data_IF_830182866675
#
_entry.id   IF_830182866675
#
_cell.length_a   1.000
_cell.length_b   1.000
_cell.length_c   1.000
_cell.angle_alpha   90.00
_cell.angle_beta   90.00
_cell.angle_gamma   90.00
#
_symmetry.space_group_name_H-M   'P 1'
#
loop_
_entity.id
_entity.type
_entity.pdbx_description
1 polymer ?
#
# COMPACT_ATOMS: atom_id res chain seq x y z
N UNK A 1 5.50 -29.58 -5.44
CA UNK A 1 6.14 -28.32 -6.22
C UNK A 1 4.40 -28.21 -7.04
N UNK A 2 4.42 -26.67 -6.88
CA UNK A 2 3.05 -26.50 -8.12
C UNK A 2 3.24 -25.88 -8.77
N UNK A 3 3.07 -26.76 -10.36
CA UNK A 3 3.42 -25.49 -11.82
C UNK A 3 2.37 -24.41 -12.13
N UNK A 4 3.46 -23.07 -12.16
CA UNK A 4 2.55 -22.38 -12.22
C UNK A 4 1.39 -21.97 -13.36
N UNK A 5 2.06 -22.45 -14.30
CA UNK A 5 1.06 -22.86 -15.93
C UNK A 5 -0.23 -23.44 -15.57
N UNK A 6 -0.39 -24.46 -14.69
CA UNK A 6 -1.56 -24.90 -14.44
C UNK A 6 -2.39 -23.64 -13.36
N UNK A 7 -1.86 -22.94 -11.90
CA UNK A 7 -2.72 -22.00 -11.95
C UNK A 7 -3.33 -20.93 -12.71
N UNK A 8 -2.50 -20.53 -13.90
CA UNK A 8 -2.49 -19.65 -14.71
C UNK A 8 -3.77 -19.39 -15.93
N UNK A 9 -3.63 -21.36 -15.92
CA UNK A 9 -4.76 -21.75 -16.94
C UNK A 9 -6.16 -21.14 -16.05
N UNK A 10 -6.61 -21.26 -15.05
CA UNK A 10 -7.55 -20.67 -14.18
C UNK A 10 -7.65 -18.88 -14.01
N UNK A 11 -6.88 -18.33 -15.13
CA UNK A 11 -6.97 -16.79 -14.09
C UNK A 11 -8.34 -16.32 -13.90
N UNK A 12 -9.33 -16.74 -14.92
CA UNK A 12 -10.60 -15.86 -14.70
C UNK A 12 -11.43 -16.48 -13.76
N UNK A 13 -11.29 -17.32 -13.00
CA UNK A 13 -11.57 -17.82 -12.00
C UNK A 13 -11.08 -17.29 -10.59
N UNK A 14 -9.26 -17.30 -10.81
CA UNK A 14 -8.93 -16.30 -9.97
C UNK A 14 -9.34 -14.97 -9.70
N UNK A 15 -9.71 -14.48 -10.78
CA UNK A 15 -10.29 -13.33 -10.94
C UNK A 15 -11.76 -12.97 -9.99
N UNK A 16 -12.51 -13.74 -10.51
CA UNK A 16 -13.67 -14.31 -9.68
C UNK A 16 -13.44 -14.17 -8.06
N UNK A 17 -12.44 -15.01 -7.73
CA UNK A 17 -12.35 -15.33 -6.45
C UNK A 17 -12.01 -14.63 -5.57
N UNK A 18 -10.82 -13.17 -6.29
CA UNK A 18 -10.57 -12.31 -5.25
C UNK A 18 -11.95 -11.29 -5.77
N UNK A 19 -12.37 -11.00 -7.02
CA UNK A 19 -13.70 -10.52 -5.86
C UNK A 19 -14.72 -10.40 -4.95
N UNK A 20 -14.85 -11.61 -5.49
CA UNK A 20 -15.91 -12.40 -4.26
C UNK A 20 -14.95 -12.65 -2.61
N UNK A 21 -13.95 -12.36 -2.51
CA UNK A 21 -13.45 -12.14 -1.50
C UNK A 21 -13.16 -10.97 -0.90
N UNK A 22 -13.29 -9.68 -1.72
CA UNK A 22 -13.23 -8.45 -1.79
C UNK A 22 -14.68 -8.13 -1.40
N UNK A 23 -15.58 -8.60 -2.05
CA UNK A 23 -17.21 -8.44 -1.75
C UNK A 23 -17.32 -9.04 -0.27
N UNK A 24 -16.83 -10.20 0.15
CA UNK A 24 -17.09 -10.92 1.41
C UNK A 24 -16.41 -9.99 2.69
N UNK A 25 -15.78 -9.03 2.37
CA UNK A 25 -15.08 -8.59 3.24
C UNK A 25 -16.21 -7.21 3.40
N UNK A 26 -17.07 -6.70 2.66
CA UNK A 26 -18.19 -5.69 2.74
C UNK A 26 -19.54 -5.89 3.92
N UNK A 27 -19.41 -7.29 3.21
CA UNK A 27 -20.28 -8.06 4.34
C UNK A 27 -20.27 -8.56 5.41
N UNK A 28 -19.27 -9.57 5.55
CA UNK A 28 -18.71 -10.30 6.69
C UNK A 28 -17.39 -9.22 7.43
N UNK A 29 -17.18 -8.37 6.89
CA UNK A 29 -15.88 -7.38 7.41
C UNK A 29 -16.22 -7.22 8.85
N UNK A 30 -15.02 -7.02 9.53
CA UNK A 30 -15.12 -7.39 10.90
C UNK A 30 -14.77 -5.72 11.26
N UNK A 31 -14.89 -4.22 11.77
CA UNK A 31 -14.60 -3.12 12.17
C UNK A 31 -13.44 -3.29 13.54
N UNK A 32 -12.48 -2.53 12.71
CA UNK A 32 -10.72 -2.95 13.68
C UNK A 32 -10.13 -1.45 12.76
N UNK A 33 -9.30 -0.48 14.26
CA UNK A 33 -9.62 0.73 14.04
C UNK A 33 -9.93 1.67 12.83
N UNK A 34 -11.25 1.45 13.42
CA UNK A 34 -12.50 2.73 12.29
C UNK A 34 -12.72 1.92 10.84
N UNK A 35 -12.46 0.97 10.30
CA UNK A 35 -12.31 0.34 9.08
C UNK A 35 -12.68 -1.17 9.05
N UNK A 36 -13.74 -1.09 8.24
CA UNK A 36 -13.91 -2.60 7.58
C UNK A 36 -12.84 -3.59 6.63
N UNK A 37 -11.28 -3.82 7.48
CA UNK A 37 -10.50 -4.37 6.65
C UNK A 37 -10.26 -6.66 6.69
N UNK A 38 -10.70 -6.53 7.51
CA UNK A 38 -10.72 -7.89 8.11
C UNK A 38 -12.06 -8.88 8.20
N UNK A 39 -11.62 -10.39 8.13
CA UNK A 39 -11.98 -11.22 8.24
C UNK A 39 -12.02 -11.99 8.76
N UNK A 40 -12.52 -12.45 10.35
CA UNK A 40 -12.53 -13.27 10.94
C UNK A 40 -12.35 -14.56 10.95
N UNK A 41 -11.40 -15.63 10.44
CA UNK A 41 -11.20 -16.91 10.25
C UNK A 41 -11.28 -17.62 11.41
N UNK A 42 -12.20 -18.90 11.67
CA UNK A 42 -11.73 -19.52 12.85
C UNK A 42 -10.80 -20.42 12.67
N UNK A 43 -9.67 -20.55 13.87
CA UNK A 43 -8.64 -20.98 13.61
C UNK A 43 -7.47 -20.61 13.00
N UNK A 44 -7.49 -19.80 12.14
CA UNK A 44 -6.59 -19.14 11.30
C UNK A 44 -6.37 -17.02 11.62
N UNK A 45 -7.22 -16.53 12.45
CA UNK A 45 -7.39 -15.84 12.92
C UNK A 45 -7.49 -14.52 12.03
N UNK A 46 -6.95 -13.12 12.03
CA UNK A 46 -7.43 -12.08 10.98
C UNK A 46 -7.03 -12.58 10.03
N UNK A 47 -7.99 -12.67 8.76
CA UNK A 47 -7.67 -12.30 7.45
C UNK A 47 -7.94 -11.19 6.14
N UNK A 48 -6.86 -10.53 5.96
CA UNK A 48 -7.25 -9.37 4.94
C UNK A 48 -6.86 -9.78 3.69
N UNK A 49 -8.03 -9.52 3.10
CA UNK A 49 -8.59 -10.69 1.38
C UNK A 49 -7.49 -9.39 0.71
N UNK A 50 -7.55 -7.69 0.75
CA UNK A 50 -6.75 -7.01 0.08
C UNK A 50 -5.18 -6.87 -0.16
N UNK A 51 -4.91 -8.17 0.76
CA UNK A 51 -3.40 -8.29 1.10
C UNK A 51 -2.97 -9.48 -0.35
N UNK A 52 -3.80 -10.50 -0.07
CA UNK A 52 -3.98 -11.75 -1.12
C UNK A 52 -4.28 -11.00 -2.83
N UNK A 53 -5.06 -10.31 -2.60
CA UNK A 53 -5.33 -9.24 -3.91
C UNK A 53 -4.46 -8.64 -4.95
N UNK A 54 -3.18 -8.63 -3.86
CA UNK A 54 -2.11 -7.69 -5.17
C UNK A 54 -1.52 -9.02 -5.49
N UNK A 55 -1.28 -10.10 -5.13
CA UNK A 55 -1.13 -11.42 -5.63
C UNK A 55 -1.89 -11.78 -7.21
N UNK A 56 -3.03 -11.84 -6.69
CA UNK A 56 -4.29 -12.61 -7.69
C UNK A 56 -4.12 -11.62 -8.66
N UNK A 57 -4.41 -10.33 -8.56
CA UNK A 57 -4.34 -9.32 -10.27
C UNK A 57 -2.73 -9.68 -10.65
N UNK A 58 -1.48 -9.59 -9.76
CA UNK A 58 -0.52 -10.09 -10.59
C UNK A 58 -0.61 -10.90 -11.88
N UNK A 59 -1.28 -12.56 -11.29
CA UNK A 59 -1.26 -13.08 -12.23
C UNK A 59 -2.20 -13.24 -13.04
N UNK A 60 -3.19 -12.89 -12.83
CA UNK A 60 -4.43 -12.48 -13.46
C UNK A 60 -4.18 -11.41 -15.03
N UNK A 61 -3.17 -10.51 -14.71
CA UNK A 61 -3.02 -9.57 -15.63
C UNK A 61 -1.64 -10.03 -16.23
N UNK A 62 -0.83 -10.70 -15.54
CA UNK A 62 0.91 -11.81 -16.13
C UNK A 62 -0.08 -12.18 -17.09
N UNK A 63 -1.18 -12.79 -17.12
CA UNK A 63 -1.60 -14.03 -18.22
C UNK A 63 -2.18 -13.78 -18.96
N UNK A 64 -3.23 -12.68 -19.14
CA UNK A 64 -3.58 -11.49 -19.95
C UNK A 64 -3.06 -10.75 -20.82
N UNK A 65 -1.54 -10.03 -20.22
CA UNK A 65 -0.66 -9.72 -21.14
C UNK A 65 0.26 -10.37 -21.61
N UNK A 66 0.53 -11.93 -21.61
CA UNK A 66 0.72 -12.60 -22.23
C UNK A 66 0.00 -13.47 -23.76
N UNK A 67 -1.20 -13.40 -23.41
CA UNK A 67 -1.92 -14.13 -24.44
C UNK A 67 -2.21 -13.17 -25.48
N UNK A 68 -2.28 -11.55 -25.11
CA UNK A 68 -2.65 -10.48 -25.72
C UNK A 68 -1.29 -9.76 -25.96
N UNK A 69 -0.28 -10.47 -26.04
CA UNK A 69 0.92 -9.78 -26.12
C UNK A 69 1.43 -9.11 -27.79
N UNK A 70 0.37 -9.44 -28.70
CA UNK A 70 1.07 -8.50 -29.76
C UNK A 70 -0.23 -7.44 -30.26
N UNK A 71 -0.90 -7.45 -28.90
CA UNK A 71 -2.23 -6.56 -28.51
C UNK A 71 -1.75 -5.28 -27.08
N UNK A 72 -0.59 -5.15 -26.71
CA UNK A 72 -0.42 -4.54 -25.48
C UNK A 72 -0.62 -3.15 -25.90
N UNK A 73 -0.29 -2.61 -27.03
CA UNK A 73 0.04 -1.08 -27.28
C UNK A 73 -1.80 -0.84 -28.13
N UNK A 74 -2.76 -1.62 -28.19
CA UNK A 74 -3.54 -1.41 -28.79
C UNK A 74 -4.51 -0.47 -27.40
N UNK A 75 -4.76 1.00 -28.19
CA UNK A 75 -6.17 1.31 -26.80
C UNK A 75 -7.15 0.80 -26.49
N UNK A 76 -7.95 -0.28 -27.06
CA UNK A 76 -8.93 -1.37 -26.92
C UNK A 76 -8.67 -2.25 -25.69
N UNK A 77 -7.63 -2.64 -26.24
CA UNK A 77 -6.98 -4.36 -24.98
C UNK A 77 -6.83 -3.13 -23.40
N UNK A 78 -6.01 -1.91 -23.91
CA UNK A 78 -5.58 -1.13 -22.74
C UNK A 78 -6.49 -0.50 -22.03
N UNK A 79 -7.66 0.13 -22.28
CA UNK A 79 -8.83 0.03 -22.06
C UNK A 79 -9.93 -1.09 -21.25
N UNK A 80 -9.83 -2.28 -22.01
CA UNK A 80 -10.75 -3.23 -20.89
C UNK A 80 -9.93 -3.94 -19.82
N UNK A 81 -8.37 -3.77 -20.22
CA UNK A 81 -7.34 -4.30 -19.02
C UNK A 81 -7.73 -3.12 -17.71
N UNK A 82 -7.45 -2.21 -17.85
CA UNK A 82 -7.73 -0.96 -17.03
C UNK A 82 -9.00 -0.93 -16.49
N UNK A 83 -10.24 -1.47 -16.93
CA UNK A 83 -11.25 -1.50 -16.30
C UNK A 83 -11.34 -2.31 -15.42
N UNK A 84 -11.08 -3.81 -16.02
CA UNK A 84 -11.22 -4.68 -15.20
C UNK A 84 -9.98 -4.63 -13.78
N UNK A 85 -8.82 -4.17 -14.23
CA UNK A 85 -7.71 -3.61 -12.72
C UNK A 85 -8.54 -2.37 -11.76
N UNK A 86 -9.00 -1.63 -12.67
CA UNK A 86 -10.59 -0.15 -11.49
C UNK A 86 -11.29 -1.50 -11.06
N UNK A 87 -11.96 -1.85 -11.25
CA UNK A 87 -13.47 -2.60 -9.93
C UNK A 87 -12.32 -3.34 -8.48
N UNK A 88 -11.37 -4.28 -9.02
CA UNK A 88 -10.70 -4.42 -7.58
C UNK A 88 -10.44 -3.55 -7.01
N UNK A 89 -9.58 -2.81 -7.50
CA UNK A 89 -9.33 -1.35 -7.28
C UNK A 89 -9.88 -0.69 -6.34
N UNK A 90 -11.31 -0.46 -6.89
CA UNK A 90 -12.48 0.61 -6.28
C UNK A 90 -13.12 -0.49 -5.36
N UNK A 91 -13.18 -1.43 -5.25
CA UNK A 91 -13.72 -2.23 -3.95
C UNK A 91 -12.25 -1.98 -2.57
N UNK A 92 -10.98 -2.01 -2.81
CA UNK A 92 -10.46 -1.84 -1.95
C UNK A 92 -10.29 -0.35 -1.27
N UNK A 93 -10.40 0.75 -2.62
CA UNK A 93 -10.65 1.86 -2.20
C UNK A 93 -12.07 2.34 -1.12
N UNK A 94 -12.90 1.78 -2.00
CA UNK A 94 -14.21 1.71 -0.82
C UNK A 94 -14.23 1.08 0.90
N UNK A 95 -13.23 0.34 1.07
CA UNK A 95 -12.77 -0.35 2.51
C UNK A 95 -12.47 0.69 3.18
N UNK A 96 -11.72 2.02 2.94
CA UNK A 96 -11.12 2.66 3.52
C UNK A 96 -8.94 2.24 3.17
N UNK A 97 -8.87 2.24 1.86
CA UNK A 97 -7.44 1.28 2.43
C UNK A 97 -6.42 1.82 1.19
N UNK A 98 -6.35 3.31 1.14
CA UNK A 98 -5.81 4.14 0.47
C UNK A 98 -4.42 3.71 0.24
N UNK A 99 -4.03 3.39 0.89
CA UNK A 99 -2.14 2.65 0.85
C UNK A 99 -2.31 1.12 0.19
N UNK A 100 -2.87 0.60 0.23
CA UNK A 100 -3.04 -0.53 -0.25
C UNK A 100 -3.59 -0.28 -1.72
N UNK A 101 -4.18 0.24 -2.10
CA UNK A 101 -5.01 0.92 -3.35
C UNK A 101 -3.92 1.28 -4.11
N UNK A 102 -3.21 2.36 -3.42
CA UNK A 102 -1.69 3.07 -4.26
C UNK A 102 -0.83 2.16 -4.67
N UNK A 103 -0.39 1.13 -4.01
CA UNK A 103 0.85 0.29 -3.32
C UNK A 103 0.18 -0.72 -4.60
N UNK A 104 -0.98 -1.23 -4.75
CA UNK A 104 -1.41 -2.34 -5.86
C UNK A 104 -1.52 -1.17 -7.49
N UNK A 105 -2.03 -0.55 -7.20
CA UNK A 105 -1.75 -0.36 -8.71
C UNK A 105 -0.57 0.43 -8.90
N UNK A 106 0.57 0.78 -8.43
CA UNK A 106 2.04 0.97 -8.81
C UNK A 106 2.41 -0.40 -8.96
N UNK A 107 2.37 -1.61 -8.07
CA UNK A 107 2.50 -3.19 -8.72
C UNK A 107 2.14 -3.18 -10.18
N UNK A 108 0.82 -3.14 -10.38
CA UNK A 108 0.18 -3.51 -11.71
C UNK A 108 0.66 -2.92 -12.86
N UNK A 109 0.84 -1.33 -12.51
CA UNK A 109 1.77 -0.27 -13.44
C UNK A 109 2.82 -1.09 -14.32
N UNK A 110 3.50 -1.19 -12.55
CA UNK A 110 4.99 -1.55 -12.79
C UNK A 110 4.62 -3.38 -13.76
N UNK A 111 4.25 -4.06 -13.83
CA UNK A 111 4.10 -5.09 -14.35
C UNK A 111 3.59 -4.91 -15.70
N UNK A 112 2.50 -3.59 -16.21
CA UNK A 112 2.06 -3.32 -17.39
C UNK A 112 3.46 -2.67 -18.07
N UNK A 113 4.31 -1.55 -17.41
CA UNK A 113 5.21 -1.01 -18.08
C UNK A 113 6.38 -2.25 -18.64
N UNK A 114 7.05 -3.40 -17.83
CA UNK A 114 7.88 -4.37 -17.55
C UNK A 114 7.07 -5.21 -18.91
N UNK A 115 6.13 -4.81 -19.86
CA UNK A 115 6.02 -5.91 -20.76
C UNK A 115 5.80 -5.42 -22.18
N UNK A 116 6.27 -4.10 -22.07
CA UNK A 116 6.71 -3.60 -23.52
C UNK A 116 5.97 -1.88 -23.98
N UNK A 117 5.34 -1.74 -23.57
CA UNK A 117 3.81 -0.81 -23.72
C UNK A 117 5.00 0.80 -24.16
N UNK A 118 4.30 1.10 -25.25
CA UNK A 118 5.00 2.06 -26.07
C UNK A 118 5.28 3.62 -25.27
N UNK A 119 6.08 4.19 -24.84
CA UNK A 119 6.64 5.50 -24.90
C UNK A 119 5.50 6.58 -24.76
N UNK A 120 5.03 6.46 -25.82
CA UNK A 120 3.33 7.52 -26.66
C UNK A 120 2.54 7.29 -25.45
N UNK A 121 2.00 5.80 -25.04
CA UNK A 121 0.97 5.85 -24.27
C UNK A 121 1.47 6.18 -22.98
N UNK A 122 2.64 5.94 -22.43
CA UNK A 122 3.13 6.44 -21.46
C UNK A 122 3.16 7.70 -20.91
N UNK A 123 3.74 8.11 -22.15
CA UNK A 123 3.29 10.03 -22.37
C UNK A 123 2.33 10.53 -22.54
N UNK A 124 1.08 9.88 -22.96
CA UNK A 124 0.11 10.53 -22.76
C UNK A 124 -0.68 10.06 -21.54
N UNK A 125 -0.60 8.90 -20.78
CA UNK A 125 -1.15 8.89 -19.37
C UNK A 125 -0.59 9.74 -18.49
N UNK A 126 0.74 9.86 -18.81
CA UNK A 126 1.40 10.58 -17.53
C UNK A 126 0.68 12.22 -18.10
N UNK A 127 0.69 13.21 -19.10
CA UNK A 127 -0.30 14.00 -19.68
C UNK A 127 -1.24 14.20 -19.23
N UNK A 128 -2.34 12.82 -18.70
CA UNK A 128 -3.36 13.27 -18.22
C UNK A 128 -3.48 13.31 -16.67
N UNK A 129 -2.78 11.79 -16.04
CA UNK A 129 -2.20 11.37 -14.82
C UNK A 129 -2.11 12.70 -13.88
N UNK A 130 -0.73 13.53 -14.42
CA UNK A 130 -0.23 14.58 -13.92
C UNK A 130 -1.39 16.03 -13.36
N UNK A 131 -2.03 16.16 -14.34
CA UNK A 131 -2.69 17.11 -14.27
C UNK A 131 -4.00 17.13 -13.55
N UNK A 132 -4.74 15.87 -13.63
CA UNK A 132 -5.66 14.85 -12.43
C UNK A 132 -5.32 15.12 -11.14
N UNK A 133 -3.91 14.55 -10.80
CA UNK A 133 -3.31 14.17 -9.05
C UNK A 133 -3.48 16.00 -8.80
N UNK A 134 -2.29 16.47 -9.58
CA UNK A 134 -2.39 17.50 -9.47
C UNK A 134 -3.45 18.58 -9.21
N UNK A 135 -4.52 19.02 -9.73
CA UNK A 135 -5.78 19.27 -9.56
C UNK A 135 -6.58 18.94 -8.23
N UNK A 136 -6.75 17.30 -8.35
CA UNK A 136 -7.21 16.36 -6.87
C UNK A 136 -5.79 17.43 -5.76
N UNK A 137 -4.90 17.17 -5.53
CA UNK A 137 -4.47 17.83 -4.85
C UNK A 137 -4.54 18.96 -4.32
N UNK A 138 -4.57 19.97 -5.25
CA UNK A 138 -4.97 21.51 -4.65
C UNK A 138 -6.33 21.56 -4.16
N UNK A 139 -7.44 20.66 -4.88
CA UNK A 139 -8.96 20.79 -4.36
C UNK A 139 -8.71 20.67 -2.43
N UNK A 140 -8.29 19.28 -2.81
CA UNK A 140 -8.20 18.99 -1.36
C UNK A 140 -7.25 19.75 -0.27
N UNK A 141 -6.40 20.26 -0.65
CA UNK A 141 -5.40 21.55 -0.27
C UNK A 141 -6.66 22.37 0.67
N UNK A 142 -7.49 22.77 0.48
CA UNK A 142 -8.65 23.56 0.73
C UNK A 142 -9.92 23.12 1.56
N UNK A 143 -9.69 23.59 2.78
CA UNK A 143 -10.65 22.99 4.16
C UNK A 143 -12.38 23.30 3.93
N UNK A 144 -12.74 23.94 2.79
CA UNK A 144 -14.01 24.15 2.76
C UNK A 144 -14.60 22.89 1.88
N UNK A 145 -13.88 22.04 1.34
CA UNK A 145 -14.41 21.29 -0.54
C UNK A 145 -14.20 19.80 0.29
N UNK A 146 -15.74 19.41 0.57
CA UNK A 146 -15.62 18.02 0.88
C UNK A 146 -15.50 17.52 -0.26
N UNK A 147 -15.04 16.21 -0.02
CA UNK A 147 -14.38 15.14 -0.58
C UNK A 147 -15.14 14.05 -0.35
N UNK A 148 -16.32 13.54 -1.42
CA UNK A 148 -17.15 11.95 -0.95
C UNK A 148 -16.46 11.05 -1.12
N UNK A 149 -15.75 10.80 -1.91
CA UNK A 149 -14.59 9.33 -1.62
C UNK A 149 -13.40 9.54 -0.63
N UNK A 150 -12.88 10.43 0.18
CA UNK A 150 -11.84 10.25 0.98
C UNK A 150 -12.75 10.56 2.13
N UNK A 151 -12.07 9.92 2.79
CA UNK A 151 -12.67 10.02 4.97
C UNK A 151 -12.04 10.92 5.48
N UNK A 152 -12.16 12.02 6.51
CA UNK A 152 -11.62 12.58 7.14
C UNK A 152 -10.03 12.69 7.56
N UNK A 153 -10.24 10.76 7.87
CA UNK A 153 -8.22 11.03 8.72
C UNK A 153 -8.16 10.45 7.07
N UNK A 154 -8.13 10.18 5.92
CA UNK A 154 -7.75 10.35 4.90
C UNK A 154 -6.56 11.39 4.15
N UNK A 155 -7.64 12.18 4.52
CA UNK A 155 -7.90 13.94 4.35
C UNK A 155 -6.48 14.42 4.97
N UNK A 156 -6.38 13.93 6.33
CA UNK A 156 -5.56 14.13 7.50
C UNK A 156 -4.23 13.83 7.14
N UNK A 157 -4.05 12.70 6.50
CA UNK A 157 -2.91 11.90 6.60
C UNK A 157 -2.17 12.37 4.88
N UNK A 158 -2.80 12.97 3.95
CA UNK A 158 -2.49 13.61 2.70
C UNK A 158 -2.07 15.23 3.03
N UNK A 159 -2.91 15.91 3.77
CA UNK A 159 -2.44 17.01 4.41
C UNK A 159 -0.78 17.31 5.35
N UNK A 160 -1.10 15.93 6.40
CA UNK A 160 0.16 15.76 7.05
C UNK A 160 1.33 15.68 6.28
N UNK A 161 1.10 14.69 4.83
CA UNK A 161 2.47 14.71 3.82
C UNK A 161 2.92 15.76 3.65
N UNK A 162 1.62 16.91 3.14
CA UNK A 162 1.93 17.90 2.07
C UNK A 162 2.09 19.12 3.29
N UNK A 163 1.92 19.24 4.18
CA UNK A 163 2.34 20.29 5.31
C UNK A 163 2.67 19.52 6.53
N UNK A 164 4.35 19.32 6.69
CA UNK A 164 4.60 18.63 7.84
C UNK A 164 4.82 19.82 8.68
N UNK A 165 4.96 21.21 8.59
CA UNK A 165 4.94 22.12 9.91
C UNK A 165 4.01 22.60 9.93
N UNK A 166 2.46 22.25 9.75
CA UNK A 166 1.54 22.75 10.31
C UNK A 166 1.14 21.37 11.80
N UNK A 167 0.84 22.41 12.95
CA UNK A 167 0.71 21.81 14.32
C UNK A 167 -0.58 21.09 14.60
N UNK A 168 -1.34 21.42 13.53
CA UNK A 168 -3.16 20.96 13.20
C UNK A 168 -3.03 19.50 12.65
N UNK A 169 -1.67 19.11 12.58
CA UNK A 169 -1.32 17.89 12.05
C UNK A 169 -0.59 17.07 13.03
N UNK A 170 -0.24 17.06 14.05
CA UNK A 170 0.72 16.59 15.31
C UNK A 170 0.27 15.34 15.52
N UNK A 171 -0.51 15.25 15.43
CA UNK A 171 -0.57 13.34 15.71
C UNK A 171 -0.94 12.88 14.74
N UNK A 172 -0.78 12.93 13.61
CA UNK A 172 -0.81 12.11 12.77
C UNK A 172 0.98 11.93 11.67
N UNK A 173 1.94 12.62 12.16
CA UNK A 173 3.09 13.27 12.50
C UNK A 173 4.08 12.31 13.23
N UNK A 174 2.94 12.49 14.55
CA UNK A 174 3.97 11.61 15.60
C UNK A 174 4.17 10.57 15.59
N UNK A 175 3.98 9.53 15.08
CA UNK A 175 4.74 8.23 15.23
C UNK A 175 6.06 7.99 14.19
N UNK A 176 5.88 8.93 12.91
CA UNK A 176 6.76 8.96 12.16
C UNK A 176 8.03 9.84 12.66
N UNK A 177 7.81 10.87 13.47
CA UNK A 177 8.77 11.87 14.03
C UNK A 177 9.57 11.10 15.28
N UNK A 178 8.49 10.21 16.31
CA UNK A 178 9.13 9.52 16.99
C UNK A 178 9.98 8.42 16.32
N UNK A 179 9.85 7.71 15.47
CA UNK A 179 10.50 6.46 14.43
C UNK A 179 11.75 7.19 14.16
N UNK A 180 11.76 8.22 13.64
CA UNK A 180 13.02 8.63 13.02
C UNK A 180 13.83 9.24 14.46
N UNK A 181 13.36 9.49 15.34
CA UNK A 181 13.96 9.79 16.55
C UNK A 181 14.94 8.69 17.11
N UNK A 182 14.15 7.63 17.31
CA UNK A 182 14.10 6.19 17.64
C UNK A 182 15.74 5.81 16.64
N UNK A 183 15.69 5.94 15.26
CA UNK A 183 16.75 5.63 14.50
C UNK A 183 17.91 6.59 14.73
N UNK A 184 17.53 7.71 14.89
CA UNK A 184 18.87 8.77 15.21
C UNK A 184 19.46 8.44 16.65
N UNK A 185 18.71 8.37 17.54
CA UNK A 185 19.30 7.83 19.44
C UNK A 185 20.46 6.65 19.34
N UNK A 186 19.76 5.65 18.35
CA UNK A 186 20.72 4.41 17.93
C UNK A 186 22.20 4.46 17.72
N UNK A 187 22.15 5.86 16.95
CA UNK A 187 24.01 6.38 16.61
C UNK A 187 24.48 5.06 15.50
N UNK A 188 26.18 4.93 16.24
CA UNK A 188 26.27 4.19 14.98
C UNK A 188 26.30 2.40 15.85
N UNK A 189 26.63 2.16 16.56
CA UNK A 189 26.43 0.80 17.35
C UNK A 189 25.09 -0.03 18.20
N UNK A 190 24.47 1.71 17.76
CA UNK A 190 22.92 1.24 18.58
C UNK A 190 22.80 1.29 20.09
N UNK A 191 21.84 1.36 20.94
CA UNK A 191 21.59 1.12 22.61
C UNK A 191 21.76 -0.34 23.10
N UNK A 192 22.12 -1.14 22.20
CA UNK A 192 22.24 -2.62 22.94
C UNK A 192 20.60 -3.49 22.12
N UNK A 193 20.96 -4.93 21.96
CA UNK A 193 19.49 -5.60 21.86
C UNK A 193 18.73 -5.56 23.33
N UNK A 194 17.55 -5.70 23.24
CA UNK A 194 16.61 -5.75 24.29
C UNK A 194 17.23 -4.77 25.33
N UNK A 195 17.50 -3.43 25.42
CA UNK A 195 17.73 -2.53 26.29
C UNK A 195 16.37 -2.02 27.26
N UNK A 196 16.98 -2.12 28.23
CA UNK A 196 15.31 -2.11 28.93
C UNK A 196 15.34 -0.81 29.95
N UNK A 197 16.04 0.34 28.97
CA UNK A 197 16.89 1.78 29.34
C UNK A 197 15.04 2.17 29.02
N UNK A 198 14.44 3.16 30.14
CA UNK A 198 13.39 3.45 30.43
C UNK A 198 13.14 4.79 29.27
N UNK A 199 14.93 5.34 28.58
CA UNK A 199 14.77 6.46 27.74
C UNK A 199 14.56 5.69 26.44
N UNK A 200 14.47 4.34 26.52
CA UNK A 200 14.24 3.88 25.02
C UNK A 200 12.90 4.23 24.40
N UNK A 201 12.86 4.75 23.49
CA UNK A 201 11.32 4.91 22.62
C UNK A 201 10.77 3.71 22.64
N UNK A 202 11.08 2.13 22.31
CA UNK A 202 10.22 1.34 22.21
C UNK A 202 9.61 1.26 23.69
N UNK A 203 10.56 1.29 24.92
CA UNK A 203 10.20 1.10 26.69
C UNK A 203 9.18 2.01 26.88
N UNK A 204 9.33 3.68 26.58
CA UNK A 204 8.35 4.05 26.52
C UNK A 204 6.86 4.26 26.05
N UNK A 205 6.97 3.49 25.15
CA UNK A 205 5.24 3.13 24.41
C UNK A 205 4.95 4.50 23.38
N UNK A 206 6.04 5.33 23.08
CA UNK A 206 6.17 6.67 22.13
C UNK A 206 5.16 5.97 20.35
N UNK A 207 5.53 4.67 20.35
CA UNK A 207 5.27 4.33 19.15
C UNK A 207 4.29 3.25 19.36
N UNK A 208 3.44 3.54 19.02
CA UNK A 208 2.15 2.30 18.77
C UNK A 208 3.03 1.21 17.94
N UNK A 209 2.40 0.37 18.45
CA UNK A 209 2.51 -0.68 17.09
C UNK A 209 4.02 -0.98 16.50
N UNK A 210 5.01 -0.88 17.38
CA UNK A 210 6.39 -0.16 16.98
C UNK A 210 7.38 -1.68 16.54
N UNK A 211 6.76 -3.02 17.07
CA UNK A 211 7.41 -4.59 16.24
C UNK A 211 6.46 -4.47 15.03
N UNK A 212 5.27 -3.82 14.42
CA UNK A 212 4.68 -4.15 13.53
C UNK A 212 4.92 -3.19 12.43
N UNK A 213 4.70 -2.11 12.48
CA UNK A 213 4.52 -0.98 11.72
C UNK A 213 6.07 -0.16 11.72
N UNK A 214 6.43 -0.14 12.67
CA UNK A 214 7.73 0.52 12.77
C UNK A 214 8.89 -0.10 13.38
N UNK A 215 9.31 -1.51 13.04
CA UNK A 215 10.16 -2.38 13.27
C UNK A 215 11.67 -1.95 13.06
N UNK A 216 11.46 -0.95 11.85
CA UNK A 216 13.13 -0.50 11.14
C UNK A 216 13.87 0.37 11.97
N UNK A 217 12.68 1.23 12.85
CA UNK A 217 13.22 2.36 14.24
C UNK A 217 13.48 1.41 15.09
N UNK A 218 12.91 0.21 15.70
CA UNK A 218 12.92 -0.53 16.64
C UNK A 218 14.32 -1.05 16.28
N UNK A 219 15.25 -1.71 15.07
CA UNK A 219 16.31 -1.92 14.50
C UNK A 219 17.40 -0.68 14.65
N UNK A 220 17.44 0.34 14.39
CA UNK A 220 18.03 1.45 14.29
C UNK A 220 18.24 1.90 15.56
N UNK A 221 17.43 1.80 16.70
CA UNK A 221 17.46 2.41 18.06
C UNK A 221 18.63 1.15 19.10
N UNK A 222 18.13 -0.02 18.34
CA UNK A 222 18.59 -1.26 19.21
C UNK A 222 19.97 -1.46 18.63
N UNK A 223 20.24 -1.75 17.24
CA UNK A 223 21.97 -1.99 16.52
C UNK A 223 22.40 -0.76 15.66
N UNK A 224 21.35 0.35 15.82
CA UNK A 224 22.48 1.72 15.26
C UNK A 224 22.24 1.76 13.31
N UNK A 225 22.82 2.30 13.09
CA UNK A 225 23.25 2.17 11.38
C UNK A 225 23.69 1.40 10.85
N UNK A 226 25.04 1.03 11.54
CA UNK A 226 25.29 -0.33 11.33
C UNK A 226 24.27 -1.44 11.36
N UNK A 227 23.33 -1.70 11.94
CA UNK A 227 22.28 -2.81 11.93
C UNK A 227 21.87 -2.48 11.21
N UNK A 228 21.05 -1.14 10.93
CA UNK A 228 20.32 -0.98 10.15
C UNK A 228 20.72 -1.14 8.67
N UNK A 229 22.09 -0.77 8.08
CA UNK A 229 22.75 -0.72 6.94
C UNK A 229 22.69 -2.81 6.50
N UNK A 230 23.09 -3.98 7.55
CA UNK A 230 23.14 -4.75 7.30
C UNK A 230 21.28 -5.23 7.18
N UNK A 231 20.15 -4.53 7.84
CA UNK A 231 18.90 -5.21 7.58
C UNK A 231 18.88 -4.98 5.84
N UNK A 232 19.19 -3.97 5.89
CA UNK A 232 19.05 -3.53 4.06
C UNK A 232 19.53 -4.35 3.03
N UNK A 233 20.66 -4.42 3.35
CA UNK A 233 21.52 -5.20 2.65
C UNK A 233 21.69 -7.03 2.75
N UNK A 234 20.75 -7.51 3.71
CA UNK A 234 20.03 -8.84 4.35
C UNK A 234 18.57 -8.78 2.99
N UNK A 235 17.95 -7.79 3.12
CA UNK A 235 16.56 -7.40 2.24
C UNK A 235 16.82 -7.07 0.57
N UNK A 236 18.03 -6.53 0.31
CA UNK A 236 18.24 -6.33 -1.14
C UNK A 236 18.72 -7.50 -1.83
#
# INVERSE_FOLDING_TARGET
FIDYNWILKYYWLIYIVNLAALLAVKLFGHESHGAKRWIKVPLIGQFQPSEFTKLLLILFTVKLLCMYKDKINDWRFLTILAILLAIPLAFILKQPNLSTTLLTFLILFTVIFCTGLSYKIIGIALLIIVPVVSGFMIYISNPDNKVFFIQDYQRTRIMAFLNSDANEYDDSNYQQEYAERAIGSGQLSGKGLNNDDPSSLKNAHYIAEAQNDFIFAVIGEELGFVGGCITILLLS
#
